data_IF_041146316832
#
_entry.id   IF_041146316832
#
_cell.length_a   1.000
_cell.length_b   1.000
_cell.length_c   1.000
_cell.angle_alpha   90.00
_cell.angle_beta   90.00
_cell.angle_gamma   90.00
#
_symmetry.space_group_name_H-M   'P 1'
#
loop_
_entity.id
_entity.type
_entity.pdbx_description
1 polymer ?
#
# COMPACT_ATOMS: atom_id res chain seq x y z
N UNK A 1 -14.23 -60.88 11.68
CA UNK A 1 -13.03 -59.69 12.13
C UNK A 1 -12.74 -59.58 10.62
N UNK A 2 -12.57 -58.36 9.86
CA UNK A 2 -12.13 -57.21 9.13
C UNK A 2 -11.64 -58.05 8.02
N UNK A 3 -11.92 -58.28 6.80
CA UNK A 3 -11.54 -57.35 5.69
C UNK A 3 -11.08 -56.17 6.08
N UNK A 4 -9.62 -56.76 5.14
CA UNK A 4 -8.78 -55.54 4.39
C UNK A 4 -7.70 -56.20 4.25
N UNK A 5 -7.46 -56.95 3.27
CA UNK A 5 -6.85 -57.56 2.05
C UNK A 5 -7.55 -56.58 0.56
N UNK A 6 -6.43 -56.38 -0.35
CA UNK A 6 -7.19 -55.87 -1.41
C UNK A 6 -7.00 -53.68 -1.00
N UNK A 7 -6.32 -53.51 -0.64
CA UNK A 7 -5.68 -51.82 -1.11
C UNK A 7 -4.33 -51.55 -1.06
N UNK A 8 -3.76 -52.35 -1.42
CA UNK A 8 -2.26 -52.41 -1.52
C UNK A 8 -1.60 -51.94 -2.72
N UNK A 9 -2.59 -51.02 -3.44
CA UNK A 9 -2.22 -50.14 -4.54
C UNK A 9 -2.94 -48.46 -4.29
N UNK A 10 -2.02 -47.93 -4.15
CA UNK A 10 -2.01 -46.37 -4.36
C UNK A 10 -1.47 -45.56 -3.05
N UNK A 11 0.14 -45.49 -2.54
CA UNK A 11 0.22 -44.40 -1.67
C UNK A 11 1.95 -44.91 -1.62
N UNK A 12 2.43 -44.01 -2.14
CA UNK A 12 4.29 -44.05 -1.80
C UNK A 12 4.98 -44.27 -3.32
N UNK A 13 4.45 -43.20 -4.66
CA UNK A 13 5.45 -43.20 -5.61
C UNK A 13 5.98 -41.37 -5.31
N UNK A 14 7.28 -41.62 -5.03
CA UNK A 14 8.34 -40.23 -4.51
C UNK A 14 8.17 -40.26 -3.05
N UNK A 15 9.12 -41.02 -2.54
CA UNK A 15 9.83 -40.88 -2.00
C UNK A 15 11.26 -41.40 -1.87
N UNK A 16 12.05 -41.58 -2.90
CA UNK A 16 13.60 -42.14 -3.31
C UNK A 16 14.20 -40.61 -4.04
N UNK A 17 14.78 -38.99 -3.14
CA UNK A 17 15.47 -39.04 -3.69
C UNK A 17 16.37 -38.43 -2.57
N UNK A 18 16.75 -39.59 -2.07
CA UNK A 18 17.73 -39.86 -0.65
C UNK A 18 19.12 -39.69 -1.31
N UNK A 19 19.90 -38.61 -1.34
CA UNK A 19 21.31 -38.36 -0.25
C UNK A 19 22.34 -39.66 -1.02
N UNK A 20 23.17 -39.22 -2.23
CA UNK A 20 24.50 -39.29 -2.01
C UNK A 20 25.26 -38.87 -3.77
N UNK A 21 25.97 -37.80 -3.45
CA UNK A 21 27.14 -38.42 -4.02
C UNK A 21 27.99 -36.99 -3.59
N UNK A 22 29.48 -37.12 -2.78
CA UNK A 22 30.31 -36.29 -2.51
C UNK A 22 30.77 -34.90 -2.10
N UNK A 23 30.95 -35.30 -1.15
CA UNK A 23 32.29 -34.19 -0.58
C UNK A 23 33.17 -34.13 -1.77
N UNK A 24 33.55 -32.53 -2.35
CA UNK A 24 34.32 -32.52 -2.94
C UNK A 24 34.92 -31.22 -2.06
N UNK A 25 36.27 -31.73 -1.26
CA UNK A 25 37.29 -30.35 -0.67
C UNK A 25 37.51 -29.25 -2.23
N UNK A 26 37.55 -28.13 -1.33
CA UNK A 26 37.90 -27.10 -2.12
C UNK A 26 39.26 -27.60 -2.95
N UNK A 27 39.53 -27.69 -4.36
CA UNK A 27 39.97 -27.17 -5.00
C UNK A 27 40.56 -25.98 -5.51
N UNK A 28 40.96 -24.83 -5.37
CA UNK A 28 42.12 -24.38 -6.31
C UNK A 28 41.73 -24.83 -7.99
N UNK A 29 41.04 -24.84 -8.74
CA UNK A 29 41.33 -24.36 -10.55
C UNK A 29 40.41 -23.69 -11.37
N UNK A 30 41.08 -22.50 -11.83
CA UNK A 30 40.61 -21.75 -12.84
C UNK A 30 39.40 -21.96 -12.98
N UNK A 31 38.61 -21.61 -13.36
CA UNK A 31 37.20 -21.38 -14.34
C UNK A 31 37.52 -21.40 -15.98
N UNK A 32 38.44 -22.19 -16.23
CA UNK A 32 38.53 -21.87 -18.07
C UNK A 32 38.04 -22.50 -18.72
N UNK A 33 36.26 -22.95 -18.12
CA UNK A 33 35.53 -23.45 -19.31
C UNK A 33 34.24 -23.40 -18.91
N UNK A 34 33.55 -21.84 -19.35
CA UNK A 34 32.64 -21.52 -19.58
C UNK A 34 32.53 -20.79 -20.68
N UNK A 35 31.36 -21.13 -21.49
CA UNK A 35 31.36 -20.52 -22.71
C UNK A 35 31.33 -19.02 -22.84
N UNK A 36 31.98 -18.24 -23.55
CA UNK A 36 32.18 -16.94 -23.66
C UNK A 36 30.87 -15.42 -23.13
N UNK A 37 30.11 -16.13 -23.68
CA UNK A 37 28.72 -15.35 -23.23
C UNK A 37 28.20 -15.29 -21.70
N UNK A 38 28.56 -16.65 -21.27
CA UNK A 38 27.93 -17.02 -19.63
C UNK A 38 29.37 -16.54 -18.99
N UNK A 39 30.48 -15.80 -19.26
CA UNK A 39 31.58 -15.89 -18.34
C UNK A 39 31.42 -14.05 -18.67
N UNK A 40 31.30 -13.20 -19.92
CA UNK A 40 31.01 -12.31 -19.69
C UNK A 40 29.44 -11.61 -18.82
N UNK A 41 28.70 -12.48 -18.49
CA UNK A 41 27.15 -12.42 -17.91
C UNK A 41 27.77 -12.46 -16.47
N UNK A 42 28.57 -13.12 -16.17
CA UNK A 42 29.27 -13.65 -14.77
C UNK A 42 29.97 -12.51 -14.10
N UNK A 43 30.74 -12.01 -15.19
CA UNK A 43 31.96 -11.01 -14.94
C UNK A 43 30.95 -9.97 -14.80
N UNK A 44 30.18 -9.09 -15.36
CA UNK A 44 28.87 -8.04 -15.43
C UNK A 44 28.26 -8.17 -13.64
N UNK A 45 28.02 -9.64 -13.45
CA UNK A 45 27.43 -10.11 -12.18
C UNK A 45 28.30 -9.72 -11.26
N UNK A 46 29.29 -10.42 -11.30
CA UNK A 46 30.58 -10.12 -10.31
C UNK A 46 30.98 -8.81 -10.27
N UNK A 47 30.94 -8.27 -10.97
CA UNK A 47 31.75 -6.53 -11.18
C UNK A 47 29.97 -5.74 -10.19
N UNK A 48 29.11 -6.19 -10.70
CA UNK A 48 28.00 -5.59 -9.64
C UNK A 48 27.36 -5.62 -8.41
N UNK A 49 28.23 -6.73 -8.21
CA UNK A 49 28.22 -7.71 -6.78
C UNK A 49 29.61 -7.16 -5.91
N UNK A 50 30.58 -6.73 -6.81
CA UNK A 50 31.56 -6.52 -6.02
C UNK A 50 30.98 -4.76 -6.12
N UNK A 51 30.31 -3.64 -7.20
CA UNK A 51 29.97 -2.65 -6.62
C UNK A 51 28.82 -2.26 -5.92
N UNK A 52 28.01 -3.74 -5.59
CA UNK A 52 26.96 -3.27 -4.19
C UNK A 52 27.61 -3.41 -3.03
N UNK A 53 28.79 -4.31 -2.76
CA UNK A 53 29.12 -4.32 -1.58
C UNK A 53 30.06 -3.74 -0.96
N UNK A 54 31.14 -2.73 -2.32
CA UNK A 54 31.86 -2.30 -1.93
C UNK A 54 30.72 -0.16 -1.68
N UNK A 55 29.90 -0.45 -2.47
CA UNK A 55 28.78 0.43 -2.00
C UNK A 55 28.22 0.06 -0.72
N UNK A 56 29.58 0.14 0.39
CA UNK A 56 29.02 0.54 1.58
C UNK A 56 27.89 1.03 1.93
N UNK A 57 26.58 0.39 1.94
CA UNK A 57 25.51 1.55 3.12
C UNK A 57 26.15 1.41 3.86
N UNK A 58 26.57 2.66 4.10
CA UNK A 58 26.88 3.04 5.66
C UNK A 58 26.07 4.23 6.35
N UNK A 59 24.72 4.07 6.63
CA UNK A 59 24.05 5.35 7.49
C UNK A 59 25.38 5.64 8.11
N UNK A 60 25.48 6.67 7.89
CA UNK A 60 26.25 8.07 8.78
C UNK A 60 26.06 9.49 8.21
N UNK A 61 26.10 10.43 9.40
CA UNK A 61 25.68 11.74 9.30
C UNK A 61 26.66 12.32 8.22
N UNK A 62 26.09 13.17 7.52
CA UNK A 62 26.96 14.62 7.58
C UNK A 62 27.83 14.49 6.22
N UNK A 63 27.14 15.19 4.88
CA UNK A 63 27.69 16.07 4.03
C UNK A 63 28.46 15.52 2.84
N UNK A 64 28.14 15.92 1.60
CA UNK A 64 28.78 15.96 0.22
C UNK A 64 28.78 14.99 -0.65
N UNK A 65 27.67 14.08 -0.79
CA UNK A 65 27.53 13.60 -1.90
C UNK A 65 26.00 13.94 -2.59
N UNK A 66 25.93 13.07 -4.07
CA UNK A 66 24.62 13.74 -4.42
C UNK A 66 23.82 12.79 -4.01
N UNK A 67 22.75 13.52 -3.22
CA UNK A 67 21.58 13.10 -2.35
C UNK A 67 20.76 12.55 -3.40
N UNK A 68 20.94 10.68 -3.63
CA UNK A 68 19.24 10.41 -3.71
C UNK A 68 18.50 10.45 -2.58
N UNK A 69 17.96 11.10 -2.50
CA UNK A 69 16.52 11.72 -2.15
C UNK A 69 15.87 10.78 -2.51
N UNK A 70 15.78 9.63 -1.85
CA UNK A 70 13.86 8.87 -2.27
C UNK A 70 13.16 10.17 -1.81
N UNK A 71 13.26 11.18 -2.38
CA UNK A 71 11.92 12.14 -2.24
C UNK A 71 10.89 10.84 -1.56
N UNK A 72 10.58 10.73 0.12
CA UNK A 72 9.24 10.68 0.59
C UNK A 72 8.59 11.46 -0.47
N UNK A 73 7.40 11.33 -1.00
CA UNK A 73 6.75 11.40 -1.77
C UNK A 73 5.89 12.52 -1.15
N UNK A 74 6.01 13.78 -1.27
CA UNK A 74 5.37 15.07 -0.06
C UNK A 74 4.15 14.91 -0.83
N UNK A 75 3.23 13.45 0.00
CA UNK A 75 1.81 13.41 -0.34
C UNK A 75 1.05 14.83 0.14
N UNK A 76 1.01 15.45 -1.69
CA UNK A 76 0.17 16.97 -1.40
C UNK A 76 -1.49 16.98 -1.16
N UNK A 77 -1.94 17.52 -0.43
CA UNK A 77 -3.49 17.34 -0.33
C UNK A 77 -3.86 17.25 -1.57
N UNK A 78 -4.63 16.28 -1.99
CA UNK A 78 -5.08 15.86 -3.67
C UNK A 78 -6.30 14.99 -3.61
N UNK A 79 -7.37 15.47 -4.31
CA UNK A 79 -8.38 14.78 -4.76
C UNK A 79 -8.37 13.41 -5.27
N UNK A 80 -8.72 12.30 -4.85
CA UNK A 80 -8.76 11.13 -6.11
C UNK A 80 -9.86 10.18 -6.68
N UNK A 81 -9.52 10.32 -7.58
CA UNK A 81 -11.22 9.68 -8.28
C UNK A 81 -10.92 8.08 -7.73
N UNK A 82 -10.16 7.35 -7.66
CA UNK A 82 -10.15 5.89 -7.22
C UNK A 82 -9.80 5.53 -5.81
N UNK A 83 -11.07 5.31 -4.55
CA UNK A 83 -10.67 4.67 -3.39
C UNK A 83 -9.97 3.37 -3.41
N UNK A 84 -9.06 3.21 -3.01
CA UNK A 84 -7.96 2.16 -2.39
C UNK A 84 -9.19 1.32 -1.66
N UNK A 85 -9.68 0.74 -1.63
CA UNK A 85 -10.22 -0.39 -1.09
C UNK A 85 -10.05 -0.46 0.33
N UNK A 86 -9.73 0.14 1.61
CA UNK A 86 -9.18 -0.18 2.62
C UNK A 86 -10.77 -0.58 3.75
N UNK A 87 -11.63 0.21 2.80
CA UNK A 87 -13.36 0.20 3.60
C UNK A 87 -14.01 -0.08 2.15
N UNK A 88 -13.94 -1.92 2.15
CA UNK A 88 -14.87 -2.27 1.00
C UNK A 88 -15.95 -2.52 2.15
N UNK A 89 -16.62 -0.80 2.35
CA UNK A 89 -17.92 -1.48 3.25
C UNK A 89 -18.89 -1.28 1.93
N UNK A 90 -19.83 -2.68 2.05
CA UNK A 90 -20.87 -2.89 1.17
C UNK A 90 -21.93 -1.93 1.28
N UNK A 91 -22.31 -1.31 2.11
CA UNK A 91 -23.43 0.09 3.07
C UNK A 91 -23.09 0.84 2.06
N UNK A 92 -22.16 1.50 1.71
CA UNK A 92 -21.78 2.97 1.20
C UNK A 92 -21.15 2.78 -0.57
N UNK A 93 -21.96 3.82 -1.52
CA UNK A 93 -21.69 3.71 -2.84
C UNK A 93 -20.74 5.05 -2.52
N UNK A 94 -19.53 4.79 -3.11
CA UNK A 94 -18.33 5.91 -2.94
C UNK A 94 -18.32 6.85 -4.37
N UNK A 95 -17.98 7.87 -3.91
CA UNK A 95 -17.91 8.42 -5.73
C UNK A 95 -16.33 8.71 -5.82
N UNK A 96 -15.24 9.32 -4.89
CA UNK A 96 -13.99 10.00 -4.82
C UNK A 96 -13.62 10.10 -3.26
N UNK A 97 -12.42 10.85 -3.28
CA UNK A 97 -11.99 10.70 -2.14
C UNK A 97 -11.46 12.12 -2.13
N UNK A 98 -10.41 12.43 -1.29
CA UNK A 98 -9.56 13.51 -0.65
C UNK A 98 -8.18 13.01 0.46
N UNK A 99 -7.01 13.16 0.44
CA UNK A 99 -6.53 12.72 1.25
C UNK A 99 -5.20 13.69 0.89
N UNK A 100 -4.65 13.65 2.79
CA UNK A 100 -3.88 15.14 2.94
C UNK A 100 -3.14 14.33 3.72
N UNK A 101 -1.27 14.25 3.79
CA UNK A 101 -0.43 14.55 5.04
C UNK A 101 -1.07 15.26 6.14
N UNK A 102 -0.91 14.59 7.46
CA UNK A 102 -1.06 15.47 8.66
C UNK A 102 -0.10 15.68 9.33
N UNK A 103 0.54 16.86 9.46
CA UNK A 103 1.71 17.44 10.75
C UNK A 103 0.74 17.20 12.32
N UNK A 104 1.17 16.37 13.46
CA UNK A 104 0.86 16.50 14.37
C UNK A 104 0.10 17.66 15.18
N UNK A 105 0.60 18.56 14.69
CA UNK A 105 0.24 19.69 15.15
C UNK A 105 -1.79 19.95 15.00
N UNK A 106 -1.88 19.80 13.53
CA UNK A 106 -3.08 19.40 13.40
C UNK A 106 -4.13 18.61 13.15
N UNK A 107 -3.50 17.44 13.52
CA UNK A 107 -4.64 16.48 13.91
C UNK A 107 -3.38 15.25 14.40
N UNK A 108 -3.58 14.44 15.39
CA UNK A 108 -3.30 13.20 16.29
C UNK A 108 -2.73 12.24 15.03
N UNK A 109 -2.25 12.64 13.63
CA UNK A 109 -2.67 11.39 12.76
C UNK A 109 -1.35 11.98 11.32
N UNK A 110 -0.75 11.04 10.72
CA UNK A 110 0.40 11.02 10.40
C UNK A 110 -0.35 11.32 8.85
N UNK A 111 -2.07 10.88 8.57
CA UNK A 111 -2.40 10.97 6.95
C UNK A 111 -3.97 11.32 7.48
N UNK A 112 -4.37 11.69 6.50
CA UNK A 112 -6.45 11.56 6.26
C UNK A 112 -6.40 11.53 5.24
N UNK A 113 -7.33 10.29 5.32
CA UNK A 113 -8.33 10.35 3.75
C UNK A 113 -9.90 9.95 4.04
N UNK A 114 -10.68 11.33 2.94
CA UNK A 114 -11.74 11.53 3.40
C UNK A 114 -12.89 10.65 1.96
N UNK A 115 -13.38 9.82 2.40
CA UNK A 115 -14.36 9.03 1.06
C UNK A 115 -15.97 9.96 1.25
N UNK A 116 -16.11 9.89 -0.16
CA UNK A 116 -17.41 10.28 -0.26
C UNK A 116 -18.54 9.58 -0.85
N UNK A 117 -20.12 9.69 -0.62
CA UNK A 117 -20.49 8.98 -1.51
C UNK A 117 -22.19 8.89 -1.42
N UNK A 118 -23.01 8.21 -1.55
CA UNK A 118 -24.01 7.77 -0.49
C UNK A 118 -24.49 6.39 0.11
N UNK A 119 -25.20 6.52 1.00
CA UNK A 119 -25.63 5.18 1.77
C UNK A 119 -26.45 4.42 0.26
N UNK A 120 -26.03 2.52 0.60
CA UNK A 120 -26.55 2.02 -0.87
C UNK A 120 -28.45 1.43 0.10
N UNK A 121 -28.32 2.01 0.97
CA UNK A 121 -30.27 1.60 2.09
C UNK A 121 -30.59 3.09 1.61
N UNK A 122 -29.58 4.11 1.53
CA UNK A 122 -30.78 5.59 1.26
C UNK A 122 -29.75 5.99 0.52
N UNK A 123 -29.92 5.77 -1.20
CA UNK A 123 -29.35 7.15 -2.02
C UNK A 123 -29.40 8.50 -1.61
N UNK A 124 -30.38 8.99 -1.07
CA UNK A 124 -30.56 9.79 -0.91
C UNK A 124 -29.89 10.76 -0.11
N UNK A 125 -29.14 10.09 1.14
CA UNK A 125 -28.29 10.81 2.13
C UNK A 125 -27.06 10.37 1.80
N UNK A 126 -26.21 11.80 1.59
CA UNK A 126 -24.84 11.67 1.12
C UNK A 126 -24.13 11.13 2.81
N UNK A 127 -23.09 10.51 2.23
CA UNK A 127 -21.69 10.21 3.14
C UNK A 127 -20.38 10.92 2.93
N UNK A 128 -19.66 11.28 4.24
CA UNK A 128 -18.33 11.55 4.39
C UNK A 128 -18.28 10.33 5.55
N UNK A 129 -16.71 9.46 4.89
CA UNK A 129 -15.85 8.94 5.98
C UNK A 129 -14.55 9.32 5.69
N UNK A 130 -14.25 9.46 7.03
CA UNK A 130 -13.02 9.66 7.39
C UNK A 130 -12.01 9.28 8.16
N UNK A 131 -10.69 8.72 7.41
CA UNK A 131 -9.85 7.88 8.45
C UNK A 131 -8.82 8.51 8.22
N UNK A 132 -8.43 8.37 9.70
CA UNK A 132 -6.92 8.44 10.10
C UNK A 132 -5.95 7.76 9.99
N UNK A 133 -4.88 7.82 9.44
CA UNK A 133 -3.56 6.68 9.93
C UNK A 133 -3.41 7.24 11.09
N UNK A 134 -1.68 6.21 12.15
CA UNK A 134 -1.76 6.37 12.68
C UNK A 134 -0.23 6.21 12.63
N UNK A 135 0.58 7.04 13.87
CA UNK A 135 1.89 6.75 13.94
C UNK A 135 3.10 5.24 13.56
N UNK A 136 2.30 4.28 13.65
CA UNK A 136 2.79 3.09 13.52
C UNK A 136 2.17 2.22 12.39
N UNK A 137 1.32 2.83 11.18
CA UNK A 137 0.53 1.81 10.27
C UNK A 137 -0.17 1.02 10.96
N UNK A 138 -0.62 1.67 12.07
CA UNK A 138 -2.10 1.38 12.31
C UNK A 138 -3.04 2.34 12.13
N UNK A 139 -4.19 1.66 11.78
CA UNK A 139 -5.51 2.36 11.50
C UNK A 139 -5.91 3.00 12.59
N UNK A 140 -6.45 4.49 12.67
CA UNK A 140 -6.35 4.74 13.98
C UNK A 140 -7.46 5.16 14.53
N UNK A 141 -8.56 5.40 13.65
CA UNK A 141 -9.78 6.53 13.49
C UNK A 141 -10.66 6.18 12.26
N UNK A 142 -11.94 5.46 12.25
CA UNK A 142 -12.81 6.17 11.09
C UNK A 142 -14.26 6.57 11.64
N UNK A 143 -14.38 7.32 11.46
CA UNK A 143 -15.71 8.79 11.24
C UNK A 143 -16.69 8.85 10.35
N UNK A 144 -18.00 8.20 10.58
CA UNK A 144 -18.93 8.28 9.31
C UNK A 144 -19.93 10.01 10.04
N UNK A 145 -20.00 10.86 8.71
CA UNK A 145 -20.90 12.00 8.76
C UNK A 145 -21.99 12.18 7.97
N UNK A 146 -22.93 12.07 7.99
CA UNK A 146 -24.33 12.26 7.28
C UNK A 146 -24.06 13.54 6.53
N UNK A 147 -24.36 13.98 5.51
CA UNK A 147 -24.61 15.15 5.14
C UNK A 147 -26.15 16.06 6.01
N UNK A 148 -26.22 17.42 5.99
CA UNK A 148 -27.01 17.72 6.66
C UNK A 148 -28.81 17.89 6.18
N UNK A 149 -28.73 17.64 4.67
CA UNK A 149 -29.89 17.39 4.03
C UNK A 149 -29.54 16.22 3.12
N UNK A 150 -30.84 15.67 2.92
CA UNK A 150 -30.69 14.53 1.50
C UNK A 150 -30.63 15.26 0.30
N UNK A 151 -29.42 15.35 -0.79
CA UNK A 151 -29.48 15.68 -2.09
C UNK A 151 -28.84 14.45 -2.78
N UNK A 152 -28.97 13.58 -2.58
CA UNK A 152 -28.15 12.34 -2.98
C UNK A 152 -26.76 12.17 -3.02
N UNK A 153 -26.23 11.23 -3.94
CA UNK A 153 -24.62 10.89 -3.36
C UNK A 153 -23.83 12.65 -3.52
N UNK A 154 -22.92 12.42 -2.78
CA UNK A 154 -22.13 13.63 -2.82
C UNK A 154 -20.68 13.33 -3.56
N UNK A 155 -19.87 14.08 -3.59
CA UNK A 155 -18.27 14.02 -4.10
C UNK A 155 -17.75 15.41 -3.58
N UNK A 156 -16.40 15.20 -3.60
CA UNK A 156 -15.20 16.46 -3.26
C UNK A 156 -15.42 16.79 -4.46
N UNK A 157 -15.53 18.40 -4.69
CA UNK A 157 -14.87 19.06 -5.83
C UNK A 157 -14.02 19.98 -5.61
N UNK A 158 -13.30 20.41 -4.44
CA UNK A 158 -12.58 21.51 -4.05
C UNK A 158 -12.24 21.12 -2.74
N UNK A 159 -11.35 21.69 -2.22
CA UNK A 159 -10.26 21.64 -0.91
C UNK A 159 -9.46 23.22 -0.53
N UNK A 160 -10.14 23.98 0.40
CA UNK A 160 -8.82 24.93 1.41
C UNK A 160 -8.34 24.59 2.58
N UNK A 161 -7.36 24.45 2.26
CA UNK A 161 -6.26 23.06 3.59
C UNK A 161 -7.18 21.84 3.91
N UNK A 162 -8.07 22.06 5.35
CA UNK A 162 -8.64 21.01 5.67
C UNK A 162 -10.51 21.19 5.21
N UNK A 163 -10.89 22.49 4.35
CA UNK A 163 -12.22 22.90 4.25
C UNK A 163 -12.61 22.14 2.91
N UNK A 164 -13.25 20.93 2.78
CA UNK A 164 -13.60 20.49 1.82
C UNK A 164 -15.01 20.90 1.16
N UNK A 165 -15.02 21.07 -0.08
CA UNK A 165 -16.39 21.31 -0.89
C UNK A 165 -16.83 20.04 -1.19
N UNK A 166 -18.05 20.10 -0.78
CA UNK A 166 -18.61 18.94 -1.17
C UNK A 166 -19.66 19.54 -1.94
N UNK A 167 -20.33 18.58 -3.35
CA UNK A 167 -21.18 19.09 -4.32
C UNK A 167 -21.88 17.41 -4.35
N UNK A 168 -23.35 17.60 -4.19
CA UNK A 168 -24.46 16.60 -4.21
C UNK A 168 -24.78 16.50 -5.84
N UNK A 169 -25.41 15.56 -6.43
CA UNK A 169 -26.05 15.34 -7.70
C UNK A 169 -26.98 16.62 -8.19
N UNK A 170 -27.80 16.99 -7.28
CA UNK A 170 -28.46 18.32 -7.39
C UNK A 170 -28.13 19.11 -7.39
N UNK A 171 -26.65 19.40 -7.21
CA UNK A 171 -25.34 20.74 -6.69
C UNK A 171 -25.47 21.76 -5.87
N UNK A 172 -26.32 21.05 -4.73
CA UNK A 172 -26.26 21.48 -3.47
C UNK A 172 -24.73 21.22 -3.22
N UNK A 173 -24.22 22.27 -2.32
CA UNK A 173 -22.98 22.71 -1.73
C UNK A 173 -23.03 22.26 -0.58
N UNK A 174 -21.84 21.93 0.42
CA UNK A 174 -21.40 22.13 1.91
C UNK A 174 -19.76 22.37 1.60
N UNK A 175 -19.64 23.12 2.82
CA UNK A 175 -18.10 22.66 3.52
C UNK A 175 -18.31 21.86 4.50
N UNK A 176 -17.41 21.39 4.38
CA UNK A 176 -17.09 20.11 5.49
C UNK A 176 -15.31 20.59 6.36
N UNK A 177 -15.65 20.25 7.18
CA UNK A 177 -14.13 20.37 7.98
C UNK A 177 -13.69 18.90 8.37
N UNK A 178 -12.67 18.73 8.12
CA UNK A 178 -12.08 17.22 8.26
C UNK A 178 -11.89 17.14 10.04
N UNK A 179 -10.86 18.22 10.80
CA UNK A 179 -11.21 17.80 11.56
C UNK A 179 -11.95 17.93 12.76
N UNK A 180 -12.71 18.59 12.27
CA UNK A 180 -14.09 18.71 13.71
C UNK A 180 -15.32 17.82 13.19
N UNK A 181 -15.42 17.48 12.30
CA UNK A 181 -16.71 16.59 11.03
C UNK A 181 -17.58 17.93 10.88
N UNK A 182 -17.35 18.85 11.07
CA UNK A 182 -19.45 19.54 11.14
C UNK A 182 -18.97 20.09 9.73
N UNK A 183 -20.29 20.59 8.83
CA UNK A 183 -20.72 20.72 7.80
C UNK A 183 -20.97 22.54 8.07
N UNK A 184 -20.62 23.59 7.13
CA UNK A 184 -21.41 24.41 6.69
C UNK A 184 -21.82 24.92 5.33
#
# INVERSE_FOLDING_TARGET
MNKIWIAFLTVGVLSCAGISYYHVSASNTEYGALPKEKQEIQERKDKNKIKAKNDSITKNNTNDGPLVIQKDRTVTPQIIKKIEDQVNDQRIRFTNGWVSPVNHQEMNARGVTVETGALKSDPAQGIVVVLTDGEKRKFVDSKEYKTPSKHGEVRVIDYDGFDLTLEAEDKTRWTFNVPTGTFK
#
